data_IF_929486728120
#
_entry.id   IF_929486728120
#
_cell.length_a   1.000
_cell.length_b   1.000
_cell.length_c   1.000
_cell.angle_alpha   90.00
_cell.angle_beta   90.00
_cell.angle_gamma   90.00
#
_symmetry.space_group_name_H-M   'P 1'
#
loop_
_entity.id
_entity.type
_entity.pdbx_description
1 polymer ?
#
# COMPACT_ATOMS: atom_id res chain seq x y z
N UNK A 1 -28.49 31.28 -25.07
CA UNK A 1 -27.15 30.99 -24.03
C UNK A 1 -27.04 29.34 -24.14
N UNK A 2 -26.73 28.43 -24.97
CA UNK A 2 -26.94 27.22 -25.26
C UNK A 2 -25.96 26.38 -24.06
N UNK A 3 -26.13 25.64 -23.14
CA UNK A 3 -25.37 24.95 -22.14
C UNK A 3 -23.97 23.99 -22.56
N UNK A 4 -22.95 23.99 -22.76
CA UNK A 4 -22.15 22.72 -22.90
C UNK A 4 -22.86 21.47 -22.65
N UNK A 5 -23.00 20.09 -23.68
CA UNK A 5 -23.51 19.13 -22.89
C UNK A 5 -21.85 18.43 -22.46
N UNK A 6 -21.58 18.00 -21.09
CA UNK A 6 -20.65 17.44 -20.70
C UNK A 6 -19.95 15.69 -21.60
N UNK A 7 -19.17 15.97 -21.69
CA UNK A 7 -18.75 14.71 -22.94
C UNK A 7 -18.72 13.15 -22.21
N UNK A 8 -19.57 12.60 -22.28
CA UNK A 8 -20.11 11.41 -21.85
C UNK A 8 -18.96 10.36 -21.65
N UNK A 9 -18.47 9.78 -20.44
CA UNK A 9 -17.31 9.32 -20.22
C UNK A 9 -17.58 7.59 -20.65
N UNK A 10 -17.01 7.30 -21.70
CA UNK A 10 -16.93 6.03 -21.92
C UNK A 10 -16.39 4.75 -21.17
N UNK A 11 -17.49 4.56 -19.96
CA UNK A 11 -16.42 3.37 -19.29
C UNK A 11 -15.49 2.58 -20.16
N UNK A 12 -14.33 2.37 -19.31
CA UNK A 12 -13.55 1.29 -20.41
C UNK A 12 -14.39 0.05 -20.59
N UNK A 13 -14.57 -0.36 -21.64
CA UNK A 13 -14.80 -1.60 -21.55
C UNK A 13 -13.90 -2.73 -21.24
N UNK A 14 -14.69 -3.47 -20.14
CA UNK A 14 -14.44 -4.15 -19.38
C UNK A 14 -14.62 -5.63 -20.40
N UNK A 15 -13.08 -6.06 -21.23
CA UNK A 15 -13.20 -7.31 -21.67
C UNK A 15 -13.56 -8.59 -21.25
N UNK A 16 -14.75 -8.89 -21.55
CA UNK A 16 -15.58 -10.75 -21.67
C UNK A 16 -14.27 -11.46 -21.85
N UNK A 17 -13.26 -11.61 -21.71
CA UNK A 17 -11.97 -12.78 -21.54
C UNK A 17 -11.77 -13.03 -20.55
N UNK A 18 -10.92 -14.33 -20.53
CA UNK A 18 -10.60 -14.96 -19.03
C UNK A 18 -8.99 -13.84 -19.03
N UNK A 19 -8.81 -13.38 -17.92
CA UNK A 19 -7.46 -12.85 -17.74
C UNK A 19 -6.70 -13.58 -18.80
N UNK A 20 -5.79 -12.78 -19.36
CA UNK A 20 -4.57 -13.12 -20.02
C UNK A 20 -3.54 -14.00 -19.39
N UNK A 21 -3.02 -15.12 -19.28
CA UNK A 21 -2.18 -15.44 -18.45
C UNK A 21 -0.88 -15.37 -18.81
N UNK A 22 -0.19 -14.78 -18.78
CA UNK A 22 1.52 -14.76 -19.15
C UNK A 22 2.73 -16.03 -18.58
N UNK A 23 2.54 -16.26 -17.03
CA UNK A 23 3.53 -17.06 -16.81
C UNK A 23 2.36 -18.32 -16.62
N UNK A 24 3.52 -19.62 -16.24
CA UNK A 24 2.90 -20.61 -15.79
C UNK A 24 2.51 -20.68 -14.68
N UNK A 25 3.29 -19.94 -13.46
CA UNK A 25 2.08 -20.00 -12.12
C UNK A 25 1.14 -19.15 -12.44
N UNK A 26 -0.21 -19.11 -11.95
CA UNK A 26 -1.25 -18.07 -11.61
C UNK A 26 -0.94 -17.22 -10.58
N UNK A 27 -0.26 -17.68 -9.75
CA UNK A 27 0.45 -16.70 -8.36
C UNK A 27 1.34 -15.33 -8.80
N UNK A 28 2.14 -15.90 -9.79
CA UNK A 28 2.70 -15.12 -10.31
C UNK A 28 2.30 -13.68 -11.54
N UNK A 29 1.51 -14.39 -12.06
CA UNK A 29 0.04 -13.41 -12.87
C UNK A 29 -0.33 -12.28 -11.86
N UNK A 30 -0.92 -13.20 -10.60
CA UNK A 30 -1.86 -12.00 -9.98
C UNK A 30 -0.83 -11.02 -9.38
N UNK A 31 0.35 -11.35 -8.88
CA UNK A 31 1.09 -10.37 -8.69
C UNK A 31 1.90 -9.43 -9.10
N UNK A 32 1.94 -9.56 -10.82
CA UNK A 32 2.15 -8.48 -11.71
C UNK A 32 0.96 -7.73 -11.70
N UNK A 33 -0.18 -7.99 -11.68
CA UNK A 33 -1.28 -7.02 -11.86
C UNK A 33 -1.15 -6.40 -11.07
N UNK A 34 -1.23 -7.12 -9.75
CA UNK A 34 -1.13 -5.84 -8.35
C UNK A 34 0.09 -4.98 -8.40
N UNK A 35 1.07 -5.23 -8.83
CA UNK A 35 2.50 -4.49 -9.10
C UNK A 35 1.92 -3.44 -10.31
N UNK A 36 1.47 -4.07 -11.62
CA UNK A 36 0.39 -2.65 -12.29
C UNK A 36 0.22 -1.96 -11.54
N UNK A 37 -1.09 -2.22 -11.23
CA UNK A 37 -1.95 -1.34 -10.20
C UNK A 37 -1.38 -0.58 -9.29
N UNK A 38 -0.32 -0.85 -8.63
CA UNK A 38 0.16 -0.31 -7.46
C UNK A 38 1.10 1.09 -7.99
N UNK A 39 1.77 0.54 -8.92
CA UNK A 39 2.76 1.70 -10.29
C UNK A 39 1.67 2.78 -10.90
N UNK A 40 0.17 2.36 -11.41
CA UNK A 40 -0.61 3.37 -11.69
C UNK A 40 -0.95 3.66 -10.52
N UNK A 41 -1.45 3.74 -9.63
CA UNK A 41 -1.63 4.61 -8.62
C UNK A 41 -0.51 5.78 -7.62
N UNK A 42 0.76 4.83 -8.38
CA UNK A 42 1.80 5.93 -7.53
C UNK A 42 1.76 6.77 -8.75
N UNK A 43 2.02 6.99 -10.03
CA UNK A 43 1.69 7.13 -11.50
C UNK A 43 1.00 8.83 -10.68
N UNK A 44 -0.16 8.34 -10.54
CA UNK A 44 -1.58 9.46 -10.43
C UNK A 44 -0.85 10.15 -9.22
N UNK A 45 -0.23 9.77 -8.39
CA UNK A 45 -0.45 10.36 -6.90
C UNK A 45 0.86 11.85 -7.12
N UNK A 46 1.66 10.92 -7.65
CA UNK A 46 3.27 12.23 -8.05
C UNK A 46 2.43 12.85 -9.59
N UNK A 47 1.65 12.51 -10.26
CA UNK A 47 1.37 13.79 -10.97
C UNK A 47 0.39 14.50 -10.53
N UNK A 48 -0.23 13.96 -9.24
CA UNK A 48 -1.09 14.91 -8.07
C UNK A 48 -0.33 15.56 -7.42
N UNK A 49 0.89 15.19 -6.66
CA UNK A 49 2.41 16.49 -6.00
C UNK A 49 2.69 17.01 -7.03
N UNK A 50 3.01 17.24 -8.35
CA UNK A 50 3.46 17.91 -9.41
C UNK A 50 2.53 18.77 -9.88
N UNK A 51 1.19 18.73 -9.35
CA UNK A 51 -0.03 19.91 -10.21
C UNK A 51 0.29 20.48 -8.56
N UNK A 52 0.04 19.84 -7.35
CA UNK A 52 -0.10 20.78 -5.74
C UNK A 52 1.29 21.87 -6.12
N UNK A 53 2.14 21.03 -6.09
CA UNK A 53 3.69 22.08 -6.42
C UNK A 53 3.29 23.49 -7.46
N UNK A 54 2.88 23.21 -8.82
CA UNK A 54 2.75 24.24 -9.63
C UNK A 54 1.95 25.12 -8.95
N UNK A 55 0.84 24.30 -8.14
CA UNK A 55 -0.63 25.31 -7.79
C UNK A 55 0.08 26.35 -7.11
N UNK A 56 0.75 25.90 -6.10
CA UNK A 56 1.17 26.63 -5.25
C UNK A 56 2.40 27.87 -5.29
N UNK A 57 3.34 27.11 -6.45
CA UNK A 57 3.97 28.29 -6.94
C UNK A 57 3.35 29.60 -7.62
N UNK A 58 2.44 28.53 -8.24
CA UNK A 58 1.51 30.27 -9.62
C UNK A 58 0.74 31.05 -8.09
N UNK A 59 0.44 30.31 -7.01
CA UNK A 59 -0.07 31.53 -5.81
C UNK A 59 1.88 32.04 -4.95
N UNK A 60 2.22 31.78 -5.41
CA UNK A 60 3.61 32.79 -4.57
C UNK A 60 3.27 31.95 -3.41
N UNK A 61 3.15 30.75 -3.08
CA UNK A 61 2.94 30.39 -1.60
C UNK A 61 4.41 29.86 -1.16
N UNK A 62 4.91 28.62 -2.20
CA UNK A 62 6.23 27.87 -1.91
C UNK A 62 6.91 28.04 -3.31
N UNK A 63 8.11 28.60 -3.65
CA UNK A 63 8.91 28.27 -4.50
C UNK A 63 9.47 26.77 -4.96
N UNK A 64 9.52 26.06 -6.11
CA UNK A 64 10.18 25.15 -6.26
C UNK A 64 11.34 24.42 -5.69
N UNK A 65 12.23 25.53 -5.81
CA UNK A 65 13.57 25.46 -5.12
C UNK A 65 13.24 25.23 -3.71
N UNK A 66 12.51 25.98 -3.40
CA UNK A 66 12.63 26.08 -1.90
C UNK A 66 11.97 24.65 -1.26
N UNK A 67 11.37 23.82 -2.15
CA UNK A 67 10.83 22.58 -1.69
C UNK A 67 11.87 21.93 -2.22
N UNK A 68 12.57 21.69 -2.93
CA UNK A 68 13.66 20.63 -3.60
C UNK A 68 14.92 20.47 -2.31
N UNK A 69 15.23 21.99 -1.79
CA UNK A 69 15.98 22.17 -0.91
C UNK A 69 15.79 21.60 0.48
N UNK A 70 14.38 21.64 0.58
CA UNK A 70 13.70 21.37 2.02
C UNK A 70 14.23 19.86 2.24
N UNK A 71 14.84 19.58 3.92
CA UNK A 71 14.93 18.85 4.63
C UNK A 71 14.19 18.81 5.85
N UNK A 72 13.85 17.24 6.25
CA UNK A 72 13.16 17.69 7.59
C UNK A 72 14.00 17.99 8.62
N UNK A 73 13.20 18.58 9.47
CA UNK A 73 13.64 18.47 11.36
C UNK A 73 14.01 17.07 12.10
N UNK A 74 14.25 17.01 12.63
CA UNK A 74 14.85 15.70 13.56
C UNK A 74 12.99 15.30 14.01
N UNK A 75 12.52 16.25 14.18
CA UNK A 75 10.99 16.13 14.54
C UNK A 75 10.15 15.63 13.54
N UNK A 76 9.89 16.21 12.00
CA UNK A 76 9.24 15.91 11.37
C UNK A 76 10.05 14.43 10.28
N UNK A 77 11.13 13.77 10.59
CA UNK A 77 11.64 12.92 10.46
C UNK A 77 10.92 11.62 11.50
N UNK A 78 11.21 12.31 12.64
CA UNK A 78 10.30 11.09 13.12
C UNK A 78 8.71 10.51 13.16
N UNK A 79 8.58 12.14 13.47
CA UNK A 79 6.57 12.09 12.43
C UNK A 79 6.50 10.78 11.48
N UNK A 80 7.35 11.39 10.36
CA UNK A 80 7.38 10.62 9.45
C UNK A 80 7.86 9.20 9.22
N UNK A 81 8.47 8.74 10.51
CA UNK A 81 8.97 7.30 10.80
C UNK A 81 7.84 6.61 11.52
N UNK A 82 6.73 7.32 12.61
CA UNK A 82 5.79 6.89 12.72
C UNK A 82 4.69 6.67 12.49
N UNK A 83 4.65 7.56 11.50
CA UNK A 83 3.45 7.65 10.22
C UNK A 83 3.56 6.19 9.59
N UNK A 84 4.67 6.26 9.02
CA UNK A 84 5.43 4.95 7.76
C UNK A 84 4.67 3.74 8.50
N UNK A 85 5.58 3.74 9.66
CA UNK A 85 5.58 2.48 10.87
C UNK A 85 3.73 1.55 10.92
N UNK A 86 3.21 3.23 11.04
CA UNK A 86 1.70 2.50 11.63
C UNK A 86 1.11 2.59 10.07
N UNK A 87 1.35 2.33 9.00
CA UNK A 87 1.23 2.54 7.81
C UNK A 87 1.74 1.18 7.67
N UNK A 88 2.42 0.82 7.43
CA UNK A 88 3.05 -0.63 7.61
C UNK A 88 2.28 -1.58 8.11
N UNK A 89 2.47 -1.26 9.52
CA UNK A 89 1.36 -2.35 10.56
C UNK A 89 -0.16 -2.66 10.20
N UNK A 90 -0.82 -1.28 9.79
CA UNK A 90 -2.38 -1.78 8.98
C UNK A 90 -2.24 -2.47 8.02
N UNK A 91 -1.31 -2.29 6.90
CA UNK A 91 -0.95 -3.01 5.31
C UNK A 91 -0.84 -4.61 6.13
N UNK A 92 0.12 -4.81 6.79
CA UNK A 92 0.52 -6.52 7.35
C UNK A 92 -0.12 -6.88 7.99
N UNK A 93 -1.24 -6.49 8.70
CA UNK A 93 -2.32 -7.18 9.54
C UNK A 93 -2.80 -8.57 9.85
N UNK A 94 -3.24 -8.17 8.55
CA UNK A 94 -3.76 -9.45 8.23
C UNK A 94 -3.03 -10.63 8.07
N UNK A 95 -1.62 -10.49 7.21
CA UNK A 95 -0.59 -11.55 6.93
C UNK A 95 0.12 -11.52 8.64
N UNK A 96 0.45 -10.88 9.50
CA UNK A 96 0.58 -11.29 10.99
C UNK A 96 -0.16 -12.04 11.83
N UNK A 97 -2.05 -11.80 11.69
CA UNK A 97 -2.81 -12.75 12.02
C UNK A 97 -2.87 -14.23 11.24
N UNK A 98 -2.82 -14.33 10.15
CA UNK A 98 -2.54 -15.36 9.58
C UNK A 98 -1.16 -16.40 10.17
N UNK A 99 0.00 -15.29 10.22
CA UNK A 99 1.49 -16.42 10.72
C UNK A 99 1.14 -17.16 12.12
N UNK A 100 0.12 -16.06 13.05
CA UNK A 100 0.44 -16.30 14.05
C UNK A 100 -0.82 -17.27 14.55
N UNK A 101 -1.70 -17.75 13.77
CA UNK A 101 -2.37 -18.69 13.50
C UNK A 101 -2.09 -20.10 13.41
N UNK A 102 -1.23 -20.09 12.00
CA UNK A 102 -0.38 -21.17 11.53
C UNK A 102 1.28 -21.56 12.76
N UNK A 103 1.35 -20.59 13.94
CA UNK A 103 2.47 -20.58 14.77
C UNK A 103 1.64 -21.23 15.91
N UNK A 104 0.20 -20.82 16.25
CA UNK A 104 -0.31 -21.64 17.18
C UNK A 104 -0.75 -22.99 16.84
N UNK A 105 -0.84 -23.33 15.82
CA UNK A 105 -1.42 -24.76 14.99
C UNK A 105 0.24 -25.85 15.34
N UNK A 106 0.95 -25.02 14.94
CA UNK A 106 2.19 -25.77 14.83
C UNK A 106 3.20 -25.92 16.19
N UNK A 107 2.89 -25.81 17.42
CA UNK A 107 3.00 -25.66 18.71
C UNK A 107 2.59 -27.09 19.16
N UNK A 108 3.10 -27.99 19.51
CA UNK A 108 2.16 -29.58 20.38
C UNK A 108 2.19 -28.81 21.98
N UNK A 109 0.97 -28.69 22.25
CA UNK A 109 0.94 -28.79 24.19
C UNK A 109 1.71 -29.26 24.20
N UNK A 110 2.66 -29.14 25.29
CA UNK A 110 3.28 -29.92 25.77
C UNK A 110 3.08 -29.85 27.32
N UNK A 111 1.63 -30.25 27.30
CA UNK A 111 1.12 -30.58 28.86
C UNK A 111 2.05 -32.04 29.41
N UNK A 112 2.80 -31.82 29.70
CA UNK A 112 4.17 -32.32 30.85
C UNK A 112 3.98 -31.55 32.20
N UNK A 113 3.54 -31.51 32.92
CA UNK A 113 3.27 -30.98 34.11
C UNK A 113 4.38 -31.73 35.14
N UNK A 114 5.20 -31.06 35.59
CA UNK A 114 6.55 -31.74 36.27
C UNK A 114 6.12 -32.27 37.39
N UNK A 115 5.14 -32.30 37.88
CA UNK A 115 4.64 -32.81 39.42
C UNK A 115 4.19 -34.41 39.28
N UNK A 116 3.86 -35.31 37.85
CA UNK A 116 3.48 -36.45 38.60
C UNK A 116 4.94 -37.39 38.21
N UNK A 117 6.07 -36.96 38.30
CA UNK A 117 7.12 -38.50 38.62
C UNK A 117 7.48 -38.27 39.81
N UNK A 118 6.82 -37.71 40.82
CA UNK A 118 7.58 -38.09 42.28
C UNK A 118 6.10 -38.96 42.65
N UNK A 119 5.83 -40.18 42.09
CA UNK A 119 4.95 -41.14 43.19
C UNK A 119 4.59 -42.24 42.39
N UNK A 120 5.38 -43.09 42.79
CA UNK A 120 5.64 -44.69 42.06
C UNK A 120 6.68 -45.24 42.57
#
# INVERSE_FOLDING_TARGET
>A
MSKPALPKSRLARVAKGKRPQYFSDPATDKLLSMTLTLMEELSVTRERLDSLERLLASKQVLAQAELESWAPSAEAALERAAARTAYVERMMRAMHAELEEITRRGTPASDIDPLDAVGS
#
